data_IF_142786794485
#
_entry.id   IF_142786794485
#
_cell.length_a   1.000
_cell.length_b   1.000
_cell.length_c   1.000
_cell.angle_alpha   90.00
_cell.angle_beta   90.00
_cell.angle_gamma   90.00
#
_symmetry.space_group_name_H-M   'P 1'
#
loop_
_entity.id
_entity.type
_entity.pdbx_description
1 polymer ?
#
# COMPACT_ATOMS: atom_id res chain seq x y z
N UNK A 1 6.04 -17.60 -12.31
CA UNK A 1 4.97 -16.70 -12.57
C UNK A 1 5.69 -15.97 -13.89
N UNK A 2 5.07 -15.48 -14.59
CA UNK A 2 5.24 -14.74 -15.90
C UNK A 2 5.26 -13.17 -15.46
N UNK A 3 6.31 -12.53 -14.95
CA UNK A 3 6.53 -10.96 -14.46
C UNK A 3 6.23 -10.07 -15.56
N UNK A 4 4.83 -9.50 -15.68
CA UNK A 4 4.58 -8.20 -16.14
C UNK A 4 4.65 -7.13 -15.76
N UNK A 5 5.16 -6.44 -16.87
CA UNK A 5 5.76 -4.75 -16.62
C UNK A 5 4.50 -4.33 -16.89
N UNK A 6 4.53 -3.31 -15.67
CA UNK A 6 3.99 -2.02 -15.81
C UNK A 6 4.48 -1.18 -16.09
N UNK A 7 4.38 0.08 -17.34
CA UNK A 7 4.53 0.97 -17.76
C UNK A 7 4.41 2.22 -17.17
N UNK A 8 4.46 3.36 -16.15
CA UNK A 8 4.18 4.39 -15.86
C UNK A 8 4.50 5.87 -16.76
N UNK A 9 3.70 6.75 -17.50
CA UNK A 9 3.77 7.74 -18.05
C UNK A 9 3.72 8.80 -16.88
N UNK A 10 4.73 9.30 -16.36
CA UNK A 10 4.55 10.87 -15.56
C UNK A 10 4.32 12.07 -16.49
N UNK A 11 3.18 12.44 -15.59
CA UNK A 11 2.87 13.97 -15.94
C UNK A 11 4.26 14.77 -15.65
N UNK A 12 4.56 15.92 -16.40
CA UNK A 12 5.60 16.95 -16.13
C UNK A 12 5.91 17.37 -15.19
N UNK A 13 4.68 17.52 -14.06
CA UNK A 13 4.81 18.23 -12.72
C UNK A 13 5.19 17.32 -11.92
N UNK A 14 4.87 15.95 -11.53
CA UNK A 14 5.04 14.73 -11.09
C UNK A 14 6.96 14.67 -11.27
N UNK A 15 6.89 14.71 -12.41
CA UNK A 15 8.85 14.51 -13.02
C UNK A 15 9.00 15.37 -12.34
N UNK A 16 8.85 16.55 -12.46
CA UNK A 16 9.49 17.83 -12.05
C UNK A 16 9.29 17.66 -10.17
N UNK A 17 8.76 17.19 -9.47
CA UNK A 17 8.77 16.55 -7.88
C UNK A 17 9.82 15.42 -7.87
N UNK A 18 9.94 14.37 -8.44
CA UNK A 18 10.74 13.32 -8.41
C UNK A 18 11.98 13.89 -8.60
N UNK A 19 12.60 14.57 -9.44
CA UNK A 19 13.60 15.21 -9.80
C UNK A 19 14.36 16.00 -8.07
N UNK A 20 13.48 16.96 -7.90
CA UNK A 20 13.92 17.79 -6.91
C UNK A 20 13.97 16.63 -5.53
N UNK A 21 13.04 15.69 -5.17
CA UNK A 21 12.79 14.74 -4.13
C UNK A 21 13.81 13.87 -4.02
N UNK A 22 14.78 13.64 -5.21
CA UNK A 22 16.24 12.98 -5.57
C UNK A 22 17.48 13.44 -5.38
N UNK A 23 17.02 15.00 -5.75
CA UNK A 23 18.31 16.02 -5.34
C UNK A 23 18.63 16.16 -4.15
N UNK A 24 17.32 16.00 -3.49
CA UNK A 24 17.78 16.18 -1.78
C UNK A 24 17.82 15.05 -0.93
N UNK A 25 17.66 13.60 -1.49
CA UNK A 25 17.46 12.70 -0.98
C UNK A 25 18.24 11.40 -1.29
N UNK A 26 18.73 11.69 -2.63
CA UNK A 26 19.38 10.36 -3.67
C UNK A 26 18.67 9.36 -3.48
N UNK A 27 17.34 9.55 -3.56
CA UNK A 27 16.50 8.30 -3.97
C UNK A 27 16.01 8.48 -4.99
N UNK A 28 15.65 7.52 -5.65
CA UNK A 28 15.28 7.30 -7.51
C UNK A 28 14.13 7.30 -7.36
N UNK A 29 13.27 7.52 -8.60
CA UNK A 29 11.99 7.61 -8.50
C UNK A 29 11.25 6.01 -8.24
N UNK A 30 12.16 5.26 -9.14
CA UNK A 30 11.61 3.73 -9.31
C UNK A 30 11.79 3.47 -7.51
N UNK A 31 12.37 3.74 -6.95
CA UNK A 31 12.62 3.13 -5.58
C UNK A 31 12.02 4.00 -4.58
N UNK A 32 11.19 5.11 -4.79
CA UNK A 32 10.21 5.43 -4.21
C UNK A 32 8.56 4.77 -4.47
N UNK A 33 8.18 4.65 -5.76
CA UNK A 33 7.49 3.84 -5.98
C UNK A 33 7.51 2.49 -5.49
N UNK A 34 8.40 1.99 -5.71
CA UNK A 34 8.38 0.48 -5.37
C UNK A 34 8.18 0.08 -3.96
N UNK A 35 8.49 1.32 -3.20
CA UNK A 35 8.64 1.38 -1.59
C UNK A 35 7.15 1.75 -1.18
N UNK A 36 6.30 2.76 -2.23
CA UNK A 36 4.81 2.89 -1.82
C UNK A 36 3.86 1.53 -2.44
N UNK A 37 4.50 1.26 -3.21
CA UNK A 37 3.69 -0.47 -4.00
C UNK A 37 3.64 -1.28 -2.69
N UNK A 38 5.02 -2.06 -1.84
CA UNK A 38 5.42 -2.29 -0.78
C UNK A 38 4.32 -1.74 0.25
N UNK A 39 4.47 -0.90 0.29
CA UNK A 39 3.64 -0.28 1.64
C UNK A 39 2.54 -0.39 1.49
N UNK A 40 1.59 -0.10 0.32
CA UNK A 40 0.13 -0.01 0.48
C UNK A 40 -0.19 -1.37 -0.15
N UNK A 41 0.49 -2.48 -0.51
CA UNK A 41 0.01 -3.89 -0.82
C UNK A 41 -1.07 -4.40 -0.03
N UNK A 42 -0.86 -4.46 1.60
CA UNK A 42 -1.42 -4.93 2.40
C UNK A 42 -3.02 -4.26 2.20
N UNK A 43 -3.15 -2.55 2.03
CA UNK A 43 -4.27 -2.43 1.80
C UNK A 43 -4.71 -2.74 0.80
N UNK A 44 -4.04 -2.52 -0.56
CA UNK A 44 -4.74 -2.98 -1.62
C UNK A 44 -5.13 -4.67 -1.74
N UNK A 45 -4.79 -5.74 -1.33
CA UNK A 45 -5.29 -6.82 -0.93
C UNK A 45 -6.51 -7.12 -0.02
N UNK A 46 -6.20 -6.48 1.08
CA UNK A 46 -7.62 -6.10 1.90
C UNK A 46 -9.11 -5.85 1.30
N UNK A 47 -8.58 -4.41 0.02
CA UNK A 47 -9.53 -4.27 -0.63
C UNK A 47 -10.38 -5.45 -1.73
N UNK A 48 -9.16 -6.04 -2.26
CA UNK A 48 -9.94 -7.12 -3.19
C UNK A 48 -10.65 -7.57 -2.66
N UNK A 49 -10.12 -8.42 -1.22
CA UNK A 49 -11.15 -9.18 -0.63
C UNK A 49 -12.30 -9.14 -0.27
N UNK A 50 -12.07 -7.78 0.37
CA UNK A 50 -13.61 -7.03 0.64
C UNK A 50 -14.60 -7.05 -0.61
N UNK A 51 -13.95 -6.97 -2.04
CA UNK A 51 -14.76 -6.99 -3.16
C UNK A 51 -15.31 -8.42 -3.29
N UNK A 52 -14.20 -9.18 -3.55
CA UNK A 52 -14.74 -10.51 -3.29
C UNK A 52 -15.72 -11.09 -2.50
N UNK A 53 -15.60 -11.31 -1.17
CA UNK A 53 -16.59 -11.37 -0.30
C UNK A 53 -18.07 -10.53 -0.39
N UNK A 54 -17.59 -9.34 -1.01
CA UNK A 54 -19.12 -8.77 -1.01
C UNK A 54 -19.97 -9.04 -2.18
N UNK A 55 -19.20 -9.93 -3.04
CA UNK A 55 -20.23 -10.03 -4.30
C UNK A 55 -21.02 -9.17 -4.70
N UNK A 56 -20.85 -7.88 -4.88
CA UNK A 56 -21.23 -6.84 -5.53
C UNK A 56 -22.67 -5.86 -4.61
N UNK A 57 -22.65 -6.39 -3.10
CA UNK A 57 -23.38 -5.95 -2.26
C UNK A 57 -22.27 -4.43 -1.79
N UNK A 58 -23.02 -3.31 -2.23
CA UNK A 58 -22.18 -2.23 -2.00
C UNK A 58 -21.94 -1.90 0.27
N UNK A 59 -22.88 -2.62 0.74
CA UNK A 59 -23.24 -2.10 1.98
C UNK A 59 -22.84 -3.15 2.75
N UNK A 60 -22.37 -4.36 2.14
CA UNK A 60 -21.67 -5.48 2.57
C UNK A 60 -19.96 -5.13 2.42
N UNK A 61 -19.64 -4.75 1.19
CA UNK A 61 -18.55 -3.89 0.75
C UNK A 61 -17.93 -3.39 2.16
N UNK A 62 -18.73 -1.81 2.25
CA UNK A 62 -17.89 -1.32 2.95
C UNK A 62 -17.84 -1.70 4.40
N UNK A 63 -18.24 -2.28 5.27
CA UNK A 63 -18.59 -3.04 6.37
C UNK A 63 -16.82 -3.97 6.69
N UNK A 64 -16.98 -4.63 5.75
CA UNK A 64 -15.93 -5.71 5.53
C UNK A 64 -14.55 -4.82 5.29
N UNK A 65 -14.38 -4.10 4.29
CA UNK A 65 -13.67 -2.89 4.13
C UNK A 65 -13.24 -2.07 5.05
N UNK A 66 -14.68 -1.45 6.00
CA UNK A 66 -14.02 -0.95 7.71
C UNK A 66 -13.53 -2.11 8.41
N UNK A 67 -14.03 -3.12 8.35
CA UNK A 67 -13.10 -4.22 9.44
C UNK A 67 -11.20 -4.54 9.22
N UNK A 68 -11.03 -4.93 7.71
CA UNK A 68 -9.75 -4.96 7.60
C UNK A 68 -9.20 -3.86 7.22
N UNK A 69 -9.61 -2.55 7.50
CA UNK A 69 -8.58 -1.54 7.53
C UNK A 69 -8.41 -1.43 9.44
N UNK A 70 -9.65 -1.31 10.32
CA UNK A 70 -9.44 -1.67 11.78
C UNK A 70 -8.14 -2.19 11.99
N UNK A 71 -8.13 -3.50 11.43
CA UNK A 71 -7.07 -4.80 11.64
C UNK A 71 -5.96 -4.19 11.17
N UNK A 72 -5.67 -3.53 10.21
CA UNK A 72 -4.71 -3.08 9.68
C UNK A 72 -4.20 -1.88 10.35
N UNK A 73 -4.70 -1.22 11.14
CA UNK A 73 -4.62 0.34 11.95
C UNK A 73 -4.44 0.04 13.49
N UNK A 74 -4.86 -1.57 13.89
CA UNK A 74 -3.59 -1.91 15.35
C UNK A 74 -2.61 -1.78 15.24
N UNK A 75 -1.90 -1.28 16.00
CA UNK A 75 -0.41 -1.93 15.97
C UNK A 75 0.15 -3.07 16.79
N UNK A 76 1.33 -3.48 16.31
CA UNK A 76 1.75 -4.28 16.84
C UNK A 76 1.78 -3.93 17.96
N UNK A 77 1.14 -4.09 19.04
CA UNK A 77 1.38 -3.90 20.29
C UNK A 77 1.56 -4.86 21.11
N UNK A 78 1.87 -6.17 20.49
CA UNK A 78 2.17 -7.61 21.15
C UNK A 78 3.49 -8.10 20.83
N UNK A 79 4.13 -7.73 20.26
CA UNK A 79 5.59 -7.97 19.52
C UNK A 79 6.70 -7.27 20.88
N UNK A 80 6.83 -6.62 21.51
CA UNK A 80 7.48 -5.68 22.38
C UNK A 80 7.58 -6.19 23.56
N UNK A 81 6.78 -7.43 23.93
CA UNK A 81 6.90 -7.64 25.91
C UNK A 81 7.44 -9.40 26.25
N UNK A 82 8.23 -9.78 25.14
CA UNK A 82 8.95 -11.35 25.47
C UNK A 82 10.23 -11.13 25.41
N UNK A 83 11.10 -10.18 25.50
CA UNK A 83 12.32 -10.22 25.88
C UNK A 83 12.66 -9.41 27.19
N UNK A 84 12.22 -9.94 28.33
CA UNK A 84 13.00 -9.87 29.81
C UNK A 84 12.55 -10.46 30.62
N UNK A 85 12.45 -11.67 31.07
CA UNK A 85 12.03 -12.31 32.07
C UNK A 85 13.12 -13.03 32.86
#
# INVERSE_FOLDING_TARGET
MSADTLTIKLDPQLLALFRRYQAHTSIAPEFYIDELLAKTRPTLQAVVEALDEAAGDPEALAQLFGRKMASLMQPQAEQSEQVSA
#
